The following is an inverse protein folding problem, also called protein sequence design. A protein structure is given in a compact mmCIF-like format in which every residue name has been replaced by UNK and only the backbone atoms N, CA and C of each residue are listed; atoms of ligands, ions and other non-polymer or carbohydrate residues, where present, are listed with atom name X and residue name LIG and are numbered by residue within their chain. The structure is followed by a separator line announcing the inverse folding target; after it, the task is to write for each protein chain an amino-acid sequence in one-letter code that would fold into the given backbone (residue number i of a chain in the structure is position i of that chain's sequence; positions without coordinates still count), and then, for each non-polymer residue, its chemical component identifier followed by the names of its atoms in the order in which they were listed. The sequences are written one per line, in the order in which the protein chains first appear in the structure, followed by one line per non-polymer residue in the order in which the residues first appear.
data_IF_493128314621
#
_entry.id   IF_493128314621
#
_cell.length_a   1.000
_cell.length_b   1.000
_cell.length_c   1.000
_cell.angle_alpha   90.00
_cell.angle_beta   90.00
_cell.angle_gamma   90.00
#
_symmetry.space_group_name_H-M   'P 1'
#
loop_
_entity.id
_entity.type
_entity.pdbx_description
1 polymer ?
#
# COMPACT_ATOMS: atom_id res chain seq x y z
N UNK A 1 -2.44 -0.46 4.52
CA UNK A 1 -1.03 -0.08 3.63
C UNK A 1 -1.23 -1.39 2.51
N UNK A 2 -1.92 -2.44 3.28
CA UNK A 2 -1.90 -3.94 2.00
C UNK A 2 -3.23 -3.01 0.64
N UNK A 3 -4.03 -3.20 1.17
CA UNK A 3 -5.43 -1.98 0.30
C UNK A 3 -4.69 -1.15 -0.58
N UNK A 4 -3.57 -0.20 -0.16
CA UNK A 4 -2.89 0.83 -1.05
C UNK A 4 -2.09 0.28 -1.88
N UNK A 5 -1.22 -0.47 -1.51
CA UNK A 5 -0.48 -1.47 -2.77
C UNK A 5 -0.99 -2.24 -3.51
N UNK A 6 -2.73 -2.96 -2.94
CA UNK A 6 -3.24 -4.21 -4.07
C UNK A 6 -3.58 -2.61 -5.05
N UNK A 7 -4.22 -1.48 -4.77
CA UNK A 7 -4.57 -0.80 -4.95
C UNK A 7 -3.95 0.09 -6.59
N UNK A 8 -2.62 0.01 -6.52
CA UNK A 8 -1.92 0.19 -6.84
C UNK A 8 -0.91 -0.49 -8.08
N UNK A 9 -0.64 -1.54 -7.30
CA UNK A 9 -0.79 -2.73 -8.39
C UNK A 9 -2.04 -3.03 -9.60
N UNK A 10 -3.08 -2.85 -9.00
CA UNK A 10 -4.26 -3.29 -10.04
C UNK A 10 -4.40 -1.57 -11.29
N UNK A 11 -3.99 -0.56 -10.87
CA UNK A 11 -3.70 0.38 -11.47
C UNK A 11 -2.45 0.55 -12.36
N UNK A 12 -1.70 -0.01 -12.33
CA UNK A 12 -0.24 -0.26 -12.49
C UNK A 12 0.04 0.51 -14.14
N UNK A 13 -0.86 -0.59 -14.58
CA UNK A 13 -1.26 -0.80 -15.99
C UNK A 13 -2.43 0.23 -16.85
N UNK A 14 -3.38 0.44 -15.83
CA UNK A 14 -4.16 1.51 -16.20
C UNK A 14 -3.87 2.64 -16.74
N UNK A 15 -3.49 3.48 -18.02
CA UNK A 15 -3.62 4.62 -18.60
C UNK A 15 -4.90 5.65 -18.21
N UNK A 16 -5.64 4.98 -18.26
CA UNK A 16 -6.96 5.65 -17.81
C UNK A 16 -7.43 5.53 -16.21
N UNK A 17 -8.14 6.65 -15.66
CA UNK A 17 -8.67 6.23 -14.47
C UNK A 17 -9.86 6.91 -14.53
N UNK A 18 -11.25 6.73 -13.63
CA UNK A 18 -12.08 7.34 -13.82
C UNK A 18 -13.00 9.20 -14.35
N UNK A 19 -11.41 9.80 -13.90
CA UNK A 19 -11.51 11.41 -14.07
C UNK A 19 -10.70 11.47 -15.48
N UNK A 20 -10.35 10.62 -16.33
CA UNK A 20 -10.12 10.49 -17.72
C UNK A 20 -8.53 11.00 -17.97
N UNK A 21 -7.22 10.52 -16.67
CA UNK A 21 -6.81 10.64 -16.33
C UNK A 21 -5.36 9.39 -15.96
N UNK A 22 -4.38 9.98 -16.28
CA UNK A 22 -3.24 8.17 -15.48
C UNK A 22 -3.18 8.53 -14.01
N UNK A 23 -3.15 6.93 -13.73
CA UNK A 23 -3.55 6.68 -12.03
C UNK A 23 -2.22 7.06 -11.25
N UNK A 24 -2.54 8.10 -10.21
CA UNK A 24 -1.75 8.55 -9.27
C UNK A 24 -1.62 7.53 -8.26
N UNK A 25 0.06 6.73 -8.08
CA UNK A 25 0.17 5.80 -7.02
C UNK A 25 -0.23 6.85 -5.71
N UNK A 26 -0.96 5.85 -4.85
CA UNK A 26 -0.96 6.29 -3.82
C UNK A 26 0.16 5.76 -1.99
N UNK A 27 0.69 6.61 -1.36
CA UNK A 27 1.25 6.54 -0.43
C UNK A 27 0.52 6.19 1.13
N UNK A 28 1.08 5.76 1.83
CA UNK A 28 0.36 5.93 3.30
C UNK A 28 1.42 6.66 3.85
N UNK A 29 0.94 7.75 4.36
CA UNK A 29 2.06 8.79 5.27
C UNK A 29 1.40 7.75 6.75
N UNK A 30 3.00 7.40 7.56
CA UNK A 30 2.72 7.23 8.90
C UNK A 30 3.09 8.68 9.46
N UNK A 31 2.29 8.98 10.53
CA UNK A 31 2.60 9.79 11.78
C UNK A 31 3.13 8.86 12.82
N UNK A 32 4.24 9.35 13.49
CA UNK A 32 4.09 8.91 14.96
C UNK A 32 3.59 9.80 15.61
N UNK A 33 2.86 9.11 16.59
CA UNK A 33 2.22 9.70 17.72
C UNK A 33 2.56 8.99 19.19
N UNK A 34 3.13 9.60 20.05
CA UNK A 34 3.60 9.43 21.23
C UNK A 34 2.40 8.68 22.07
N UNK A 35 2.29 7.38 22.01
CA UNK A 35 1.35 7.01 22.87
C UNK A 35 1.81 7.01 24.67
N UNK A 36 1.14 7.67 25.67
CA UNK A 36 1.87 8.23 26.62
C UNK A 36 2.65 6.98 27.23
N UNK A 37 3.60 6.77 28.42
CA UNK A 37 4.00 6.86 28.82
C UNK A 37 4.83 5.49 29.04
N UNK A 38 6.31 5.58 28.11
CA UNK A 38 7.59 5.10 28.24
C UNK A 38 7.42 4.28 26.89
N UNK A 39 8.30 5.55 26.11
CA UNK A 39 9.34 4.86 25.05
C UNK A 39 8.63 3.91 24.04
N UNK A 40 7.25 3.74 23.53
CA UNK A 40 7.01 3.03 22.52
C UNK A 40 6.45 3.86 21.57
N UNK A 41 6.93 4.13 20.65
CA UNK A 41 6.27 4.98 19.43
C UNK A 41 4.85 4.43 18.70
N UNK A 42 3.80 4.57 18.66
CA UNK A 42 2.83 4.01 17.76
C UNK A 42 2.55 4.53 16.06
N UNK A 43 2.92 4.03 15.63
CA UNK A 43 2.81 4.26 13.99
C UNK A 43 0.87 4.39 13.61
N UNK A 44 0.39 5.70 13.60
CA UNK A 44 -0.52 5.52 13.53
C UNK A 44 -0.88 6.31 11.77
N UNK A 45 -1.75 5.97 11.39
CA UNK A 45 -1.76 6.25 9.49
C UNK A 45 -2.80 7.52 9.48
N UNK A 46 -1.75 8.15 9.09
CA UNK A 46 -1.85 10.15 9.38
C UNK A 46 -2.98 10.06 7.68
N UNK A 47 -2.21 10.17 6.43
CA UNK A 47 -3.13 10.15 5.51
C UNK A 47 -2.97 9.16 4.27
N UNK A 48 -3.76 8.68 3.00
CA UNK A 48 -3.27 8.29 2.09
C UNK A 48 -2.87 9.59 1.44
N UNK A 49 -1.51 9.76 0.56
CA UNK A 49 -1.30 10.83 -0.18
C UNK A 49 -1.27 10.42 -1.41
N UNK A 50 -1.53 11.00 -2.70
CA UNK A 50 -1.05 10.66 -3.63
C UNK A 50 0.08 11.39 -4.06
N UNK A 51 1.17 10.06 -4.93
CA UNK A 51 2.47 10.53 -5.27
C UNK A 51 2.94 11.65 -6.18
N UNK A 52 3.70 12.83 -5.49
CA UNK A 52 4.39 13.81 -6.37
C UNK A 52 4.97 13.29 -7.66
N UNK A 53 5.58 12.08 -7.45
CA UNK A 53 6.66 11.85 -8.90
C UNK A 53 5.66 12.54 -10.69
N UNK A 54 6.75 12.26 -11.14
CA UNK A 54 6.05 12.86 -12.16
C UNK A 54 5.43 11.28 -12.91
N UNK A 55 4.17 11.83 -13.52
CA UNK A 55 3.91 10.71 -14.35
C UNK A 55 5.08 9.98 -16.08
N UNK A 56 4.86 8.89 -15.81
CA UNK A 56 5.95 8.12 -16.80
C UNK A 56 5.32 8.14 -18.65
N UNK A 57 6.03 9.20 -19.04
CA UNK A 57 5.56 9.51 -20.66
C UNK A 57 6.18 7.95 -21.53
N UNK A 58 5.38 7.60 -21.83
CA UNK A 58 5.67 6.31 -22.71
C UNK A 58 5.58 6.69 -24.01
N UNK A 59 6.36 6.71 -25.22
CA UNK A 59 5.78 7.01 -26.73
C UNK A 59 5.06 5.74 -27.17
N UNK A 60 3.49 6.03 -27.44
CA UNK A 60 3.20 4.82 -28.12
C UNK A 60 2.01 5.25 -29.11
N UNK A 61 2.71 5.45 -30.35
CA UNK A 61 1.43 6.31 -31.14
C UNK A 61 0.56 5.80 -32.03
N UNK A 62 0.24 4.36 -31.23
CA UNK A 62 -0.94 3.81 -32.18
C UNK A 62 -1.93 3.48 -30.71
N UNK A 63 -1.59 3.72 -29.63
CA UNK A 63 -2.27 3.73 -28.34
C UNK A 63 -3.79 5.14 -28.31
N UNK A 64 -5.01 4.56 -28.54
CA UNK A 64 -5.89 5.53 -28.35
C UNK A 64 -6.43 6.61 -27.56
N UNK A 65 -5.13 7.16 -26.44
CA UNK A 65 -5.16 8.03 -25.38
C UNK A 65 -3.54 8.87 -25.99
N UNK A 66 -2.88 8.48 -26.75
CA UNK A 66 -1.63 9.31 -26.88
C UNK A 66 -2.33 10.58 -27.50
N UNK A 67 -1.26 11.50 -26.97
CA UNK A 67 -1.28 12.80 -27.06
C UNK A 67 -0.62 13.23 -29.16
N UNK A 68 -1.54 14.49 -29.36
CA UNK A 68 -0.71 14.77 -30.47
C UNK A 68 0.37 14.19 -30.91
N UNK A 69 1.51 14.41 -30.45
CA UNK A 69 3.16 13.65 -30.51
C UNK A 69 3.26 12.49 -30.38
N UNK A 70 2.18 11.73 -30.01
CA UNK A 70 2.13 9.89 -30.14
C UNK A 70 2.54 9.67 -28.52
N UNK A 71 2.66 10.01 -27.35
CA UNK A 71 3.53 9.72 -26.41
C UNK A 71 1.64 9.95 -25.24
N UNK A 72 2.18 8.78 -24.09
CA UNK A 72 0.75 8.38 -23.43
C UNK A 72 1.46 8.23 -22.27
N UNK A 73 0.62 9.49 -21.35
CA UNK A 73 0.94 9.33 -19.97
C UNK A 73 0.67 7.97 -18.99
N UNK A 74 1.62 6.89 -18.84
CA UNK A 74 1.38 6.30 -17.86
C UNK A 74 1.45 6.44 -16.27
N UNK A 75 0.82 5.62 -15.05
CA UNK A 75 1.29 6.01 -14.22
C UNK A 75 2.67 5.68 -13.46
N UNK A 76 2.79 6.52 -12.52
CA UNK A 76 4.10 6.37 -11.74
C UNK A 76 4.33 5.60 -10.44
N UNK A 77 3.15 3.81 -11.12
CA UNK A 77 3.79 3.30 -9.89
C UNK A 77 4.48 2.14 -10.89
N UNK A 78 5.61 1.95 -9.56
CA UNK A 78 6.66 1.04 -10.17
C UNK A 78 6.10 -0.68 -9.35
N UNK A 79 5.53 -1.34 -10.48
CA UNK A 79 5.29 -2.76 -10.21
C UNK A 79 5.92 -3.33 -9.29
N UNK A 80 7.60 -3.43 -9.53
CA UNK A 80 8.60 -3.63 -8.38
C UNK A 80 8.29 -3.42 -7.37
N UNK A 81 8.55 -2.17 -6.65
CA UNK A 81 8.67 -1.65 -5.43
C UNK A 81 7.10 -2.09 -4.88
N UNK A 82 5.78 -2.07 -5.27
CA UNK A 82 4.93 -2.12 -5.00
C UNK A 82 4.50 -3.53 -4.88
N UNK A 83 5.18 -5.06 -5.40
CA UNK A 83 5.51 -6.22 -5.31
C UNK A 83 6.10 -6.30 -3.77
N UNK A 84 7.34 -5.40 -3.74
CA UNK A 84 7.97 -5.39 -2.65
C UNK A 84 7.44 -5.09 -0.69
N UNK A 85 6.90 -4.01 -1.51
CA UNK A 85 5.67 -3.14 -0.51
C UNK A 85 4.77 -4.28 0.13
N UNK A 86 4.20 -4.92 -1.00
CA UNK A 86 3.29 -6.16 -0.63
C UNK A 86 3.39 -7.26 0.31
N UNK A 87 4.71 -8.10 -0.35
CA UNK A 87 5.22 -9.23 0.53
C UNK A 87 5.42 -8.61 2.01
N UNK A 88 6.18 -7.18 2.10
CA UNK A 88 6.34 -6.77 3.43
C UNK A 88 5.09 -6.68 4.19
N UNK A 89 4.21 -6.06 4.22
CA UNK A 89 2.76 -6.36 4.24
C UNK A 89 2.08 -7.37 4.93
N UNK A 90 2.19 -8.44 3.44
CA UNK A 90 1.43 -9.73 3.77
C UNK A 90 2.46 -10.61 4.80
N UNK A 91 3.23 -10.24 4.98
CA UNK A 91 4.32 -11.01 6.68
C UNK A 91 3.81 -10.14 7.13
N UNK A 92 3.90 -8.66 7.71
CA UNK A 92 2.91 -8.20 8.66
C UNK A 92 1.75 -8.69 8.93
N UNK A 93 0.94 -8.93 8.13
CA UNK A 93 -0.46 -9.11 8.84
C UNK A 93 -0.66 -10.61 9.16
N UNK A 94 0.34 -11.68 8.49
CA UNK A 94 0.73 -12.78 9.05
C UNK A 94 1.28 -13.00 10.16
N UNK A 95 2.40 -12.35 10.89
CA UNK A 95 3.17 -12.10 11.65
C UNK A 95 1.97 -11.35 13.06
N UNK A 96 1.15 -10.97 12.78
CA UNK A 96 0.31 -10.14 13.66
C UNK A 96 -0.86 -11.34 13.65
N UNK A 97 -1.58 -11.94 13.29
CA UNK A 97 -2.25 -13.13 12.92
C UNK A 97 -1.76 -14.23 13.84
N UNK A 98 -0.69 -14.54 13.74
CA UNK A 98 0.42 -15.35 14.25
C UNK A 98 0.23 -15.23 16.30
N UNK A 99 0.76 -13.98 16.55
CA UNK A 99 0.49 -13.13 17.30
C UNK A 99 -0.14 -13.28 18.08
N UNK A 100 -1.17 -13.21 17.67
CA UNK A 100 -2.91 -13.41 18.07
C UNK A 100 -3.42 -14.42 18.28
N UNK A 101 -3.02 -15.73 17.53
CA UNK A 101 -3.42 -17.00 17.77
C UNK A 101 -2.26 -17.57 18.94
N UNK A 102 -1.12 -17.06 18.74
CA UNK A 102 -0.19 -17.24 20.31
C UNK A 102 -1.00 -16.67 20.88
N UNK A 103 -1.54 -15.60 21.57
CA UNK A 103 -2.09 -15.08 22.50
C UNK A 103 -3.37 -16.10 23.24
N UNK A 104 -4.76 -15.63 21.96
CA UNK A 104 -5.56 -16.81 22.25
C UNK A 104 -5.12 -18.31 22.78
N UNK A 105 -3.87 -19.11 22.27
CA UNK A 105 -3.51 -20.20 23.25
C UNK A 105 -3.11 -19.99 24.54
N UNK A 106 -2.35 -19.08 24.54
CA UNK A 106 -1.73 -19.09 26.11
C UNK A 106 -3.38 -18.81 26.94
N UNK A 107 -3.72 -17.72 26.48
CA UNK A 107 -5.40 -17.50 26.99
C UNK A 107 -6.11 -18.74 27.62
N UNK A 108 -6.31 -19.87 26.34
CA UNK A 108 -7.21 -21.02 26.66
C UNK A 108 -5.90 -21.76 27.61
N UNK A 109 -4.71 -22.13 27.66
CA UNK A 109 -4.28 -22.55 28.74
C UNK A 109 -3.88 -21.91 30.06
N UNK A 110 -3.88 -20.92 29.60
CA UNK A 110 -4.29 -20.15 31.32
C UNK A 110 -5.27 -20.77 32.03
N UNK A 111 -6.76 -20.52 31.45
CA UNK A 111 -7.76 -20.66 31.73
C UNK A 111 -8.31 -22.22 32.16
N UNK A 112 -7.11 -22.88 31.65
CA UNK A 112 -7.85 -24.63 31.79
C UNK A 112 -6.73 -25.17 33.60
N UNK A 113 -5.82 -24.22 33.74
CA UNK A 113 -4.90 -23.97 34.60
C UNK A 113 -5.86 -23.73 36.25
N UNK A 114 -6.56 -23.23 35.95
CA UNK A 114 -7.80 -21.97 36.78
C UNK A 114 -9.18 -23.05 37.53
N UNK A 115 -8.81 -24.26 36.62
CA UNK A 115 -10.50 -25.24 36.72
C UNK A 115 -9.54 -26.44 38.01
#
# INVERSE_FOLDING_TARGET
RLNVVASNLANADSTTSADGKPYRAKQVVFSATPMGGGGVQGVKVAAVAESTAPMKMVFDPKHPMADAQGYVAMPNVNVVDEMVNMISASRSYQNNVDVLNTSKTLLLKTLTIGQ
#
